data_IF_222455005938
#
_entry.id   IF_222455005938
#
_cell.length_a   1.000
_cell.length_b   1.000
_cell.length_c   1.000
_cell.angle_alpha   90.00
_cell.angle_beta   90.00
_cell.angle_gamma   90.00
#
_symmetry.space_group_name_H-M   'P 1'
#
loop_
_entity.id
_entity.type
_entity.pdbx_description
1 polymer ?
#
# COMPACT_ATOMS: atom_id res chain seq x y z
N UNK A 1 23.05 -3.65 11.31
CA UNK A 1 24.22 -3.25 10.18
C UNK A 1 25.45 -3.79 9.81
N UNK A 2 26.25 -4.22 10.97
CA UNK A 2 27.26 -4.53 10.35
C UNK A 2 27.31 -5.50 10.13
N UNK A 3 26.88 -6.77 9.87
CA UNK A 3 26.31 -7.97 9.53
C UNK A 3 26.14 -7.69 7.87
N UNK A 4 25.50 -6.95 7.77
CA UNK A 4 25.33 -6.32 6.49
C UNK A 4 26.04 -6.47 5.12
N UNK A 5 27.40 -5.08 5.93
CA UNK A 5 28.46 -4.50 5.55
C UNK A 5 29.52 -5.61 5.21
N UNK A 6 29.51 -6.49 6.42
CA UNK A 6 30.61 -7.85 6.30
C UNK A 6 29.96 -8.59 5.19
N UNK A 7 29.00 -8.79 5.12
CA UNK A 7 28.45 -9.90 3.80
C UNK A 7 28.86 -9.32 2.42
N UNK A 8 28.46 -8.14 1.84
CA UNK A 8 28.77 -7.04 1.08
C UNK A 8 30.31 -7.04 0.82
N UNK A 9 31.45 -7.01 1.65
CA UNK A 9 32.64 -6.87 0.65
C UNK A 9 33.34 -8.61 1.00
N UNK A 10 32.94 -9.49 1.74
CA UNK A 10 34.07 -10.76 1.93
C UNK A 10 33.24 -11.41 0.83
N UNK A 11 32.06 -11.32 0.31
CA UNK A 11 31.75 -11.91 -0.75
C UNK A 11 32.39 -12.15 -2.05
N UNK A 12 32.26 -10.77 -2.57
CA UNK A 12 33.32 -10.51 -3.82
C UNK A 12 34.47 -10.83 -3.47
N UNK A 13 34.81 -10.55 -2.34
CA UNK A 13 36.62 -10.48 -1.96
C UNK A 13 36.75 -12.58 -2.59
N UNK A 14 36.00 -13.04 -1.80
CA UNK A 14 36.22 -14.82 -1.94
C UNK A 14 36.08 -15.10 -3.45
N UNK A 15 34.91 -14.52 -3.99
CA UNK A 15 34.48 -15.06 -5.54
C UNK A 15 35.97 -14.62 -6.57
N UNK A 16 36.97 -13.25 -5.63
CA UNK A 16 37.97 -13.04 -6.57
C UNK A 16 38.68 -14.03 -6.51
N UNK A 17 39.54 -14.58 -5.44
CA UNK A 17 40.21 -15.69 -4.91
C UNK A 17 39.67 -16.57 -5.45
N UNK A 18 38.64 -17.22 -5.36
CA UNK A 18 38.14 -18.18 -5.83
C UNK A 18 38.21 -18.79 -7.76
N UNK A 19 38.30 -17.04 -8.43
CA UNK A 19 38.17 -17.18 -9.47
C UNK A 19 39.66 -16.92 -10.10
N UNK A 20 40.50 -16.14 -9.14
CA UNK A 20 42.15 -16.31 -8.96
C UNK A 20 42.59 -17.58 -9.21
N UNK A 21 42.38 -18.75 -8.30
CA UNK A 21 42.61 -19.87 -8.17
C UNK A 21 42.16 -20.51 -8.98
N UNK A 22 41.26 -20.68 -9.83
CA UNK A 22 40.15 -21.29 -11.27
C UNK A 22 41.52 -21.34 -12.11
N UNK A 23 42.08 -20.17 -12.65
CA UNK A 23 42.64 -19.59 -13.22
C UNK A 23 44.02 -19.77 -13.82
N UNK A 24 44.74 -19.87 -12.13
CA UNK A 24 46.24 -20.36 -12.24
C UNK A 24 46.03 -21.72 -11.85
N UNK A 25 45.06 -22.66 -11.52
CA UNK A 25 45.11 -24.01 -11.45
C UNK A 25 45.91 -24.39 -12.82
N UNK A 26 47.14 -24.96 -12.30
CA UNK A 26 47.84 -26.61 -13.30
C UNK A 26 46.84 -27.84 -13.76
N UNK A 27 46.73 -27.92 -12.19
CA UNK A 27 45.69 -29.37 -11.93
C UNK A 27 44.74 -29.37 -12.10
N UNK A 28 44.00 -30.38 -12.56
CA UNK A 28 42.93 -31.06 -12.63
C UNK A 28 41.65 -30.65 -11.72
N UNK A 29 41.83 -30.94 -10.44
CA UNK A 29 41.56 -31.27 -9.11
C UNK A 29 41.39 -29.79 -8.95
N UNK A 30 42.65 -29.07 -8.54
CA UNK A 30 42.21 -27.66 -8.17
C UNK A 30 41.03 -26.74 -8.99
N UNK A 31 40.74 -26.95 -10.49
CA UNK A 31 39.73 -26.41 -10.84
C UNK A 31 38.03 -27.05 -11.09
N UNK A 32 38.09 -28.51 -10.82
CA UNK A 32 36.86 -29.21 -10.05
C UNK A 32 36.38 -28.58 -8.72
N UNK A 33 37.54 -28.61 -7.56
CA UNK A 33 37.03 -27.59 -6.51
C UNK A 33 36.85 -26.01 -6.24
N UNK A 34 37.76 -25.43 -7.45
CA UNK A 34 36.97 -24.12 -7.33
C UNK A 34 35.65 -23.69 -8.36
N UNK A 35 35.50 -24.68 -9.02
CA UNK A 35 34.36 -24.55 -9.80
C UNK A 35 33.12 -25.17 -9.31
N UNK A 36 33.32 -26.33 -7.27
CA UNK A 36 32.53 -26.18 -6.41
C UNK A 36 31.83 -25.26 -5.55
N UNK A 37 32.90 -24.87 -5.42
CA UNK A 37 33.32 -23.42 -4.64
C UNK A 37 32.67 -22.58 -5.34
N UNK A 38 32.59 -21.98 -6.16
CA UNK A 38 31.50 -21.07 -6.52
C UNK A 38 30.35 -21.45 -6.79
N UNK A 39 30.14 -22.41 -7.33
CA UNK A 39 28.76 -23.13 -7.23
C UNK A 39 27.89 -23.09 -5.96
N UNK A 40 28.75 -23.44 -5.01
CA UNK A 40 28.27 -23.70 -3.46
C UNK A 40 27.66 -21.99 -2.76
N UNK A 41 28.46 -21.26 -3.26
CA UNK A 41 28.46 -19.65 -3.45
C UNK A 41 27.37 -19.11 -3.66
N UNK A 42 27.66 -19.42 -4.65
CA UNK A 42 26.04 -19.01 -5.61
C UNK A 42 25.11 -19.46 -5.12
N UNK A 43 24.98 -20.51 -4.87
CA UNK A 43 23.81 -21.56 -3.88
C UNK A 43 23.53 -20.57 -2.68
N UNK A 44 24.20 -20.62 -1.46
CA UNK A 44 24.50 -19.82 -0.74
C UNK A 44 23.97 -18.47 -0.87
N UNK A 45 24.08 -17.15 -2.05
CA UNK A 45 23.83 -15.96 -2.22
C UNK A 45 22.31 -16.12 -2.55
N UNK A 46 21.62 -17.37 -3.51
CA UNK A 46 20.58 -17.57 -3.31
C UNK A 46 19.61 -17.86 -1.97
N UNK A 47 20.17 -18.59 -1.06
CA UNK A 47 19.64 -18.63 0.06
C UNK A 47 19.34 -17.53 1.03
N UNK A 48 20.16 -16.50 0.66
CA UNK A 48 19.77 -15.12 1.69
C UNK A 48 18.44 -14.49 1.33
N UNK A 49 17.48 -15.49 1.68
CA UNK A 49 15.86 -14.63 1.38
C UNK A 49 15.68 -12.97 1.85
N UNK A 50 15.75 -11.90 1.12
CA UNK A 50 14.86 -11.18 1.54
C UNK A 50 14.15 -11.20 2.46
N UNK A 51 14.83 -10.03 3.73
CA UNK A 51 14.46 -9.85 5.13
C UNK A 51 13.24 -9.41 5.11
N UNK A 52 12.10 -9.63 4.33
CA UNK A 52 10.77 -9.12 4.41
C UNK A 52 10.28 -9.60 5.80
N UNK A 53 9.07 -8.57 6.02
CA UNK A 53 8.26 -8.21 7.20
C UNK A 53 7.05 -9.64 5.99
N UNK A 54 7.13 -10.97 7.39
CA UNK A 54 5.97 -12.13 7.37
C UNK A 54 4.53 -11.32 7.04
N UNK A 55 3.83 -11.72 5.72
CA UNK A 55 2.94 -11.20 5.29
C UNK A 55 1.77 -11.30 6.01
N UNK A 56 1.74 -11.66 7.26
CA UNK A 56 0.67 -12.33 8.48
C UNK A 56 0.74 -11.34 9.24
N UNK A 57 2.32 -10.91 9.42
CA UNK A 57 2.65 -9.56 10.42
C UNK A 57 2.08 -8.17 9.47
N UNK A 58 1.69 -8.29 8.54
CA UNK A 58 1.45 -6.73 7.56
C UNK A 58 -0.02 -6.52 7.54
N UNK A 59 -0.65 -5.17 7.16
CA UNK A 59 -1.89 -4.87 7.60
C UNK A 59 -2.16 -4.65 5.98
N UNK A 60 -3.28 -4.76 5.25
CA UNK A 60 -3.42 -4.36 3.85
C UNK A 60 -5.19 -3.78 3.53
N UNK A 61 -4.69 -2.42 4.32
CA UNK A 61 -5.78 -1.38 3.66
C UNK A 61 -6.05 -1.70 2.52
N UNK A 62 -8.16 -2.13 2.01
CA UNK A 62 -8.43 -2.10 0.77
C UNK A 62 -8.63 -0.14 0.30
N UNK A 63 -8.84 0.59 1.31
CA UNK A 63 -9.34 1.63 1.23
C UNK A 63 -8.78 2.52 2.37
N UNK A 64 -8.66 3.81 2.41
CA UNK A 64 -8.57 4.69 3.20
C UNK A 64 -9.14 5.95 2.76
N UNK A 65 -9.59 6.74 3.90
CA UNK A 65 -9.83 8.16 3.53
C UNK A 65 -9.37 9.13 4.37
N UNK A 66 -9.15 10.21 3.88
CA UNK A 66 -8.69 11.05 4.07
C UNK A 66 -9.20 12.46 4.69
N UNK A 67 -9.32 13.27 5.69
CA UNK A 67 -9.53 14.62 5.74
C UNK A 67 -8.74 15.48 6.69
N UNK A 68 -9.11 16.87 7.16
CA UNK A 68 -8.66 17.73 7.93
C UNK A 68 -10.03 17.98 9.05
N UNK A 69 -9.30 18.49 10.06
CA UNK A 69 -10.20 18.82 11.46
C UNK A 69 -8.86 19.91 12.54
N UNK A 70 -9.20 21.38 12.22
CA UNK A 70 -8.45 22.07 12.39
C UNK A 70 -6.99 22.29 11.30
N UNK A 71 -6.06 22.11 12.57
CA UNK A 71 -4.69 21.65 11.80
C UNK A 71 -4.08 20.91 11.60
N UNK A 72 -4.64 19.49 11.57
CA UNK A 72 -4.52 18.14 11.90
C UNK A 72 -5.21 17.73 10.45
N UNK A 73 -4.17 16.29 10.24
CA UNK A 73 -4.76 15.25 9.52
C UNK A 73 -6.04 14.82 9.78
N UNK A 74 -6.52 13.71 9.33
CA UNK A 74 -7.06 12.87 9.62
C UNK A 74 -7.39 11.55 8.95
N UNK A 75 -6.63 10.08 9.13
CA UNK A 75 -6.98 9.75 8.36
C UNK A 75 -7.47 8.10 8.87
N UNK A 76 -8.33 7.34 8.00
CA UNK A 76 -9.21 6.51 8.59
C UNK A 76 -8.75 4.93 7.55
N UNK A 77 -8.34 3.92 8.16
CA UNK A 77 -7.87 3.17 7.17
C UNK A 77 -9.17 1.90 7.65
N UNK A 78 -9.84 1.28 6.89
CA UNK A 78 -10.57 0.59 5.93
C UNK A 78 -9.97 -1.02 6.37
N UNK A 79 -9.72 -1.59 7.36
CA UNK A 79 -9.30 -2.71 7.87
C UNK A 79 -10.37 -3.60 7.17
N UNK A 80 -9.38 -4.87 6.13
CA UNK A 80 -10.68 -6.01 5.96
C UNK A 80 -10.35 -7.08 7.40
N UNK A 81 -11.76 -7.64 6.99
CA UNK A 81 -11.92 -8.34 8.03
C UNK A 81 -11.17 -9.73 8.26
N UNK A 82 -10.82 -10.37 8.73
CA UNK A 82 -9.66 -10.90 9.03
C UNK A 82 -10.15 -12.19 8.76
N UNK A 83 -11.07 -12.57 9.30
CA UNK A 83 -11.78 -14.23 9.47
C UNK A 83 -11.95 -14.77 7.84
N UNK A 84 -12.34 -13.60 7.26
CA UNK A 84 -12.77 -14.08 5.64
C UNK A 84 -12.10 -14.53 4.79
N UNK A 85 -10.50 -13.75 5.25
CA UNK A 85 -9.35 -14.40 4.20
C UNK A 85 -9.15 -15.39 4.43
N UNK A 86 -9.28 -15.72 6.06
CA UNK A 86 -8.42 -17.38 5.74
C UNK A 86 -9.14 -18.45 6.16
N UNK A 87 -10.57 -18.55 5.59
CA UNK A 87 -11.65 -19.37 5.39
C UNK A 87 -11.83 -19.85 7.25
N UNK A 88 -11.46 -19.73 8.21
CA UNK A 88 -11.25 -19.91 8.97
C UNK A 88 -13.24 -19.29 10.08
N UNK A 89 -14.44 -19.23 9.47
CA UNK A 89 -15.66 -18.74 10.11
C UNK A 89 -15.90 -19.39 11.11
N UNK A 90 -15.85 -18.40 12.23
CA UNK A 90 -16.75 -19.06 13.70
C UNK A 90 -17.77 -17.32 13.18
N UNK A 91 -18.64 -18.39 12.64
CA UNK A 91 -19.69 -17.31 12.57
C UNK A 91 -20.04 -16.16 14.50
N UNK A 92 -19.41 -14.95 13.99
CA UNK A 92 -19.61 -13.50 15.01
C UNK A 92 -20.30 -13.04 14.53
N UNK A 93 -21.56 -12.96 14.66
CA UNK A 93 -22.60 -11.90 14.21
C UNK A 93 -22.06 -10.75 14.42
N UNK A 94 -21.31 -10.10 14.51
CA UNK A 94 -21.04 -8.30 14.61
C UNK A 94 -19.95 -7.64 13.49
N UNK A 95 -20.44 -8.08 12.40
CA UNK A 95 -19.61 -7.10 11.06
C UNK A 95 -19.48 -5.47 11.23
N UNK A 96 -19.00 -5.24 11.84
CA UNK A 96 -18.25 -4.17 12.37
C UNK A 96 -16.99 -4.00 11.79
N UNK A 97 -17.15 -3.43 10.49
CA UNK A 97 -15.90 -3.05 9.96
C UNK A 97 -15.46 -1.96 10.46
N UNK A 98 -14.18 -2.54 11.07
CA UNK A 98 -13.01 -2.17 11.83
C UNK A 98 -12.32 -1.00 11.20
N UNK A 99 -12.60 0.23 11.35
CA UNK A 99 -11.54 1.49 10.84
C UNK A 99 -11.17 2.39 12.04
N UNK A 100 -9.55 2.30 11.65
CA UNK A 100 -8.81 3.13 12.41
C UNK A 100 -8.19 4.19 11.86
N UNK A 101 -9.00 5.39 13.03
CA UNK A 101 -8.83 6.58 12.83
C UNK A 101 -7.56 7.30 13.38
N UNK A 102 -6.92 7.83 12.83
CA UNK A 102 -5.37 8.60 13.51
C UNK A 102 -5.29 9.85 12.89
N UNK A 103 -4.74 10.77 13.81
CA UNK A 103 -4.89 12.36 13.84
C UNK A 103 -3.50 12.59 14.18
N UNK A 104 -3.36 14.05 13.14
CA UNK A 104 -1.53 14.39 13.41
C UNK A 104 -1.58 15.54 12.29
N UNK A 105 -0.56 16.49 13.04
CA UNK A 105 -0.14 17.53 12.49
C UNK A 105 0.24 17.35 10.92
N UNK A 106 1.41 16.13 10.74
CA UNK A 106 1.68 16.26 9.88
C UNK A 106 1.62 14.12 9.35
N UNK A 107 2.22 13.73 7.92
CA UNK A 107 2.15 12.54 7.68
C UNK A 107 2.78 11.47 8.83
N UNK A 108 4.37 11.98 9.17
CA UNK A 108 5.34 11.51 9.92
C UNK A 108 4.94 11.52 11.14
N UNK A 109 3.74 12.25 12.07
CA UNK A 109 3.29 12.02 13.75
C UNK A 109 2.60 11.14 13.16
N UNK A 110 1.28 10.75 12.15
CA UNK A 110 0.47 9.94 11.63
C UNK A 110 1.45 8.68 11.83
N UNK A 111 2.01 8.32 10.81
CA UNK A 111 3.09 7.09 10.74
C UNK A 111 3.61 6.74 12.24
N UNK A 112 4.10 7.80 12.92
CA UNK A 112 4.92 6.93 14.50
C UNK A 112 3.44 7.12 15.40
N UNK A 113 2.58 7.40 15.30
CA UNK A 113 0.96 7.16 15.94
C UNK A 113 0.56 5.57 15.58
N UNK A 114 0.67 5.43 14.41
CA UNK A 114 0.74 4.08 14.02
C UNK A 114 1.31 3.18 14.37
N UNK A 115 2.81 3.37 14.33
CA UNK A 115 4.22 2.59 14.58
C UNK A 115 4.37 1.42 16.34
N UNK A 116 3.29 3.08 16.97
CA UNK A 116 3.36 2.54 18.49
C UNK A 116 1.60 2.29 19.41
N UNK A 117 1.04 2.38 18.16
CA UNK A 117 -0.24 2.01 18.63
C UNK A 117 -1.07 0.50 17.89
N UNK A 118 -0.43 0.23 16.71
CA UNK A 118 -0.66 -1.00 15.79
C UNK A 118 0.56 -2.32 16.27
N UNK A 119 0.22 -2.80 16.33
CA UNK A 119 0.68 -4.50 16.43
C UNK A 119 1.26 -5.14 15.14
N UNK A 120 0.68 -4.41 14.29
CA UNK A 120 1.38 -5.16 12.44
C UNK A 120 1.14 -3.77 11.79
N UNK A 121 2.90 -4.17 11.06
CA UNK A 121 3.07 -3.38 9.74
C UNK A 121 1.65 -2.56 8.65
N UNK A 122 1.72 -1.34 8.45
CA UNK A 122 1.44 -1.40 7.26
C UNK A 122 1.74 -0.95 6.37
N UNK A 123 0.37 -1.65 5.34
CA UNK A 123 1.21 -2.19 3.51
C UNK A 123 0.02 -1.60 2.96
N UNK A 124 0.38 0.20 2.38
CA UNK A 124 -0.55 0.10 1.19
C UNK A 124 -0.48 -0.39 0.13
N UNK A 125 0.08 -1.26 -0.11
CA UNK A 125 0.75 -1.55 -1.90
C UNK A 125 -0.41 -2.16 -1.78
N UNK A 126 -1.89 -2.94 -2.03
CA UNK A 126 -2.75 -3.46 -2.14
C UNK A 126 -3.93 -2.48 -2.05
N UNK A 127 -3.59 -1.08 -1.87
CA UNK A 127 -4.42 0.23 -1.62
C UNK A 127 -5.48 0.59 -2.95
N UNK A 128 -6.66 0.27 -2.86
CA UNK A 128 -7.54 0.44 -4.42
C UNK A 128 -8.25 1.74 -3.82
N UNK A 129 -8.70 2.54 -2.95
CA UNK A 129 -9.56 3.39 -3.32
C UNK A 129 -8.91 4.65 -2.30
N UNK A 130 -9.03 5.32 -2.25
CA UNK A 130 -8.36 7.01 -1.45
C UNK A 130 -10.28 7.64 -1.66
N UNK A 131 -10.84 7.93 -0.38
CA UNK A 131 -11.88 8.88 -0.03
C UNK A 131 -11.40 9.74 0.66
N UNK A 132 -11.59 11.22 0.13
CA UNK A 132 -11.03 12.93 0.09
C UNK A 132 -12.37 13.30 0.76
N UNK A 133 -11.78 13.81 2.01
CA UNK A 133 -12.82 14.74 2.36
C UNK A 133 -13.22 16.30 1.98
N UNK A 134 -14.44 16.59 1.95
CA UNK A 134 -14.43 17.67 1.27
C UNK A 134 -13.20 18.97 2.17
N UNK A 135 -13.12 19.30 3.28
CA UNK A 135 -12.24 20.15 4.17
C UNK A 135 -10.76 20.17 3.53
N UNK A 136 -10.32 19.04 3.44
CA UNK A 136 -9.19 18.32 2.87
C UNK A 136 -9.37 19.31 1.12
N UNK A 137 -9.75 19.12 0.09
CA UNK A 137 -9.95 19.67 -0.81
C UNK A 137 -9.87 21.26 -0.88
N UNK A 138 -11.28 21.58 -0.13
CA UNK A 138 -11.47 23.04 0.08
C UNK A 138 -9.98 23.89 0.38
N UNK A 139 -9.47 23.43 1.58
CA UNK A 139 -8.45 23.99 2.52
C UNK A 139 -7.11 24.02 1.56
N UNK A 140 -7.13 23.39 0.49
CA UNK A 140 -5.59 23.31 -0.42
C UNK A 140 -5.33 22.37 -0.05
N UNK A 141 -5.20 21.63 1.24
CA UNK A 141 -4.01 20.74 1.93
C UNK A 141 -3.85 19.44 0.79
N UNK A 142 -4.90 19.23 0.14
CA UNK A 142 -4.79 17.99 -0.78
C UNK A 142 -3.33 18.06 -1.40
N UNK A 143 -2.82 19.10 -1.89
CA UNK A 143 -1.41 18.93 -2.45
C UNK A 143 0.16 18.08 -1.25
N UNK A 144 -0.37 18.90 0.02
CA UNK A 144 0.65 18.04 0.98
C UNK A 144 0.60 16.57 0.57
N UNK A 145 -0.70 16.31 0.75
CA UNK A 145 -1.18 14.62 0.72
C UNK A 145 -0.73 13.90 -0.31
N UNK A 146 -0.58 14.40 -1.48
CA UNK A 146 -0.35 13.77 -2.70
C UNK A 146 0.80 13.91 -2.60
N UNK A 147 1.53 14.90 -2.50
CA UNK A 147 3.08 14.81 -2.50
C UNK A 147 3.31 13.94 -1.46
N UNK A 148 2.94 13.55 -0.36
CA UNK A 148 2.90 12.70 0.49
C UNK A 148 2.87 11.39 -0.31
N UNK A 149 1.65 10.88 -1.08
CA UNK A 149 1.91 9.80 -1.58
C UNK A 149 2.43 9.22 -2.73
N UNK A 150 2.68 10.69 -3.10
CA UNK A 150 4.51 10.45 -4.16
C UNK A 150 5.96 9.72 -3.86
N UNK A 151 5.94 9.78 -2.41
CA UNK A 151 6.76 9.48 -1.76
C UNK A 151 6.78 7.88 -1.14
N UNK A 152 5.50 7.65 -1.10
CA UNK A 152 4.90 6.48 -1.12
C UNK A 152 5.63 5.17 -1.51
N UNK A 153 6.43 4.62 -1.49
CA UNK A 153 7.21 3.31 -2.74
C UNK A 153 6.23 2.64 -3.03
N UNK A 154 4.99 1.88 -1.97
CA UNK A 154 3.80 1.47 -2.30
C UNK A 154 2.79 1.86 -2.67
N UNK A 155 2.62 3.07 -3.29
CA UNK A 155 1.28 3.36 -3.67
C UNK A 155 1.25 3.37 -4.99
N UNK A 156 0.10 2.72 -5.31
CA UNK A 156 0.49 2.31 -7.20
C UNK A 156 -0.82 3.85 -7.45
N UNK A 157 -0.27 4.01 -8.82
CA UNK A 157 -1.02 5.09 -9.69
C UNK A 157 -2.20 5.27 -10.07
N UNK A 158 -2.83 3.44 -10.10
CA UNK A 158 -4.06 3.28 -10.36
C UNK A 158 -5.07 3.20 -9.20
N UNK A 159 -4.70 3.79 -8.19
CA UNK A 159 -6.07 3.74 -7.13
C UNK A 159 -6.73 4.53 -7.32
N UNK A 160 -8.29 4.21 -7.39
CA UNK A 160 -9.31 4.99 -7.51
C UNK A 160 -9.40 6.08 -6.21
N UNK A 161 -9.65 8.05 -7.07
CA UNK A 161 -9.94 8.93 -6.02
C UNK A 161 -11.26 9.02 -6.12
N UNK A 162 -12.13 9.23 -4.86
CA UNK A 162 -13.72 9.70 -4.47
C UNK A 162 -13.45 11.22 -3.80
N UNK A 163 -14.68 11.91 -3.45
CA UNK A 163 -14.77 12.43 -2.42
C UNK A 163 -16.09 12.11 -1.82
N UNK A 164 -15.71 13.14 -0.41
CA UNK A 164 -17.21 12.77 0.55
C UNK A 164 -17.13 13.69 1.46
N UNK A 165 -18.07 14.42 2.26
CA UNK A 165 -18.21 14.88 2.96
C UNK A 165 -17.77 14.27 4.55
N UNK A 166 -18.32 12.93 4.79
CA UNK A 166 -17.21 12.06 5.65
C UNK A 166 -16.51 10.62 5.43
N UNK A 167 -15.13 10.80 5.47
CA UNK A 167 -15.05 9.91 4.61
C UNK A 167 -14.86 8.23 5.80
N UNK A 168 -14.75 8.75 6.70
CA UNK A 168 -14.83 7.78 7.62
C UNK A 168 -15.97 7.21 7.99
N UNK A 169 -17.58 8.06 8.05
CA UNK A 169 -19.20 7.01 7.39
C UNK A 169 -18.56 6.25 6.31
N UNK A 170 -18.06 6.44 5.21
CA UNK A 170 -17.86 5.49 4.06
C UNK A 170 -17.42 4.70 4.33
N UNK A 171 -16.05 4.70 5.24
CA UNK A 171 -15.42 3.41 5.40
C UNK A 171 -16.05 2.56 6.68
N UNK A 172 -16.87 2.59 7.42
CA UNK A 172 -17.85 1.76 8.46
C UNK A 172 -19.14 1.62 7.83
N UNK A 173 -19.24 2.06 6.56
CA UNK A 173 -20.31 1.56 5.56
C UNK A 173 -20.64 -0.02 5.38
N UNK A 174 -21.66 -0.28 5.56
CA UNK A 174 -22.05 -2.29 5.30
C UNK A 174 -22.06 -2.30 3.93
N UNK A 175 -21.11 -2.85 3.23
CA UNK A 175 -21.20 -3.13 1.45
C UNK A 175 -21.46 -4.12 1.94
N UNK A 176 -22.46 -5.38 2.85
CA UNK A 176 -22.66 -6.57 2.47
C UNK A 176 -21.81 -7.71 2.73
N UNK A 177 -20.62 -7.52 3.12
CA UNK A 177 -19.90 -8.96 3.10
C UNK A 177 -18.49 -8.29 2.42
N UNK A 178 -18.41 -7.37 1.38
CA UNK A 178 -17.35 -7.18 0.37
C UNK A 178 -17.02 -5.98 1.00
N UNK A 179 -15.33 -5.19 0.81
CA UNK A 179 -14.80 -4.56 1.53
C UNK A 179 -15.23 -3.38 0.85
N UNK A 180 -15.10 -1.82 1.55
CA UNK A 180 -15.41 -1.12 0.77
C UNK A 180 -14.62 -0.69 -0.11
N UNK A 181 -13.05 -0.70 -0.53
CA UNK A 181 -12.23 -0.63 -1.36
C UNK A 181 -12.93 -1.65 -2.70
N UNK A 182 -13.39 -3.11 -2.41
CA UNK A 182 -13.68 -3.63 -3.53
C UNK A 182 -14.84 -3.68 -4.22
N UNK A 183 -16.09 -2.99 -3.56
CA UNK A 183 -16.77 -2.49 -3.64
C UNK A 183 -16.99 -1.08 -4.59
N UNK A 184 -16.69 -0.36 -4.33
CA UNK A 184 -16.18 1.09 -4.80
C UNK A 184 -15.65 0.82 -6.57
N UNK A 185 -14.57 -0.13 -6.37
CA UNK A 185 -13.85 -0.36 -7.29
C UNK A 185 -15.03 -1.01 -8.55
N UNK A 186 -15.53 -2.25 -7.74
CA UNK A 186 -16.86 -3.06 -8.72
C UNK A 186 -17.94 -2.20 -9.24
N UNK A 187 -18.05 -0.89 -8.78
CA UNK A 187 -19.07 -0.25 -9.01
C UNK A 187 -19.01 0.27 -10.12
N UNK A 188 -17.56 1.09 -10.61
CA UNK A 188 -16.92 1.29 -12.09
C UNK A 188 -16.10 -0.08 -12.61
N UNK A 189 -16.19 -1.20 -12.52
CA UNK A 189 -15.85 -1.94 -13.71
C UNK A 189 -15.76 -3.26 -13.55
N UNK A 190 -17.16 -4.00 -12.66
CA UNK A 190 -18.18 -5.03 -12.76
C UNK A 190 -19.33 -4.42 -13.47
N UNK A 191 -18.96 -3.80 -14.61
CA UNK A 191 -19.99 -3.39 -15.85
C UNK A 191 -19.49 -3.33 -17.26
N UNK A 192 -20.90 -4.04 -18.18
CA UNK A 192 -20.87 -4.41 -19.19
C UNK A 192 -20.28 -2.79 -19.77
N UNK A 193 -18.95 -3.06 -20.70
CA UNK A 193 -18.28 -2.01 -21.35
C UNK A 193 -19.43 -0.66 -21.68
N UNK A 194 -20.36 -1.33 -22.25
CA UNK A 194 -21.39 0.03 -22.47
C UNK A 194 -21.99 0.61 -20.97
N UNK A 195 -22.18 0.22 -19.90
CA UNK A 195 -22.36 0.69 -19.19
C UNK A 195 -20.86 0.92 -17.78
N UNK A 196 -19.87 0.81 -17.89
CA UNK A 196 -18.83 0.94 -17.65
C UNK A 196 -18.55 2.81 -17.56
N UNK A 197 -18.86 2.81 -16.00
CA UNK A 197 -18.32 4.29 -15.93
C UNK A 197 -16.74 4.80 -15.40
N UNK A 198 -15.87 5.66 -15.96
CA UNK A 198 -14.69 5.92 -15.84
C UNK A 198 -14.61 6.76 -14.37
N UNK A 199 -13.73 5.88 -13.92
CA UNK A 199 -13.32 6.25 -12.35
C UNK A 199 -11.96 7.15 -12.52
N UNK A 200 -11.68 8.25 -11.63
CA UNK A 200 -10.86 8.85 -11.30
C UNK A 200 -9.61 8.20 -10.87
N UNK A 201 -8.35 7.94 -11.69
CA UNK A 201 -7.45 7.50 -10.91
C UNK A 201 -6.73 8.40 -10.20
N UNK A 202 -5.51 8.12 -9.49
CA UNK A 202 -4.03 8.75 -8.69
C UNK A 202 -3.47 9.54 -9.73
N UNK A 203 -3.45 8.77 -11.11
CA UNK A 203 -2.32 8.83 -12.06
C UNK A 203 -3.16 10.24 -12.81
N UNK A 204 -4.29 10.46 -13.14
CA UNK A 204 -5.20 11.09 -13.73
C UNK A 204 -5.21 12.55 -13.21
N UNK A 205 -5.18 12.41 -11.67
CA UNK A 205 -5.02 13.47 -10.91
C UNK A 205 -3.39 14.21 -10.58
N UNK A 206 -2.33 13.41 -10.42
CA UNK A 206 -1.09 13.84 -10.98
C UNK A 206 -0.60 14.14 -12.66
N UNK A 207 -1.33 14.37 -13.01
CA UNK A 207 -1.02 14.44 -14.72
C UNK A 207 -2.03 15.81 -14.54
N UNK A 208 -2.84 15.79 -14.39
CA UNK A 208 -4.05 17.65 -14.19
C UNK A 208 -3.15 18.28 -13.23
N UNK A 209 -2.90 18.07 -12.41
CA UNK A 209 -2.47 18.96 -10.78
C UNK A 209 -0.78 19.38 -11.49
N UNK A 210 0.09 18.58 -12.27
CA UNK A 210 1.24 19.07 -12.83
C UNK A 210 1.10 19.71 -14.40
N UNK A 211 -0.20 19.52 -14.71
CA UNK A 211 -0.45 20.56 -16.52
C UNK A 211 -1.39 22.08 -15.71
N UNK A 212 -1.84 21.81 -15.07
CA UNK A 212 -2.56 23.03 -14.76
C UNK A 212 -2.68 23.49 -13.12
N UNK A 213 -2.22 22.72 -12.37
CA UNK A 213 -1.64 23.32 -11.04
C UNK A 213 -3.51 23.20 -10.11
N UNK A 214 -4.17 21.98 -10.58
CA UNK A 214 -5.62 22.06 -9.72
C UNK A 214 -5.62 20.91 -9.71
N UNK A 215 -6.74 20.67 -8.97
CA UNK A 215 -7.01 19.41 -8.64
C UNK A 215 -7.93 18.70 -9.83
N UNK A 216 -8.09 17.63 -10.11
CA UNK A 216 -9.28 17.03 -10.93
C UNK A 216 -10.00 17.08 -10.37
N UNK A 217 -11.43 16.64 -11.07
CA UNK A 217 -12.61 16.80 -9.94
C UNK A 217 -13.31 15.67 -9.75
N UNK A 218 -13.34 14.91 -8.38
CA UNK A 218 -13.19 13.46 -8.28
C UNK A 218 -15.15 13.24 -8.17
N UNK A 219 -15.19 11.77 -8.28
CA UNK A 219 -16.48 11.12 -8.03
C UNK A 219 -17.25 11.36 -6.92
N UNK A 220 -18.24 11.82 -6.34
CA UNK A 220 -18.75 11.92 -5.19
C UNK A 220 -19.35 11.29 -4.80
N UNK A 221 -19.09 10.69 -3.61
CA UNK A 221 -19.85 9.65 -2.85
C UNK A 221 -20.78 10.12 -1.67
N UNK A 222 -22.25 9.87 -1.72
CA UNK A 222 -23.21 10.28 -0.55
C UNK A 222 -23.56 9.13 -0.18
N UNK A 223 -23.54 9.59 1.62
CA UNK A 223 -24.66 8.50 2.05
C UNK A 223 -26.06 8.81 2.42
N UNK A 224 -27.07 8.37 1.40
CA UNK A 224 -28.46 8.77 1.60
C UNK A 224 -29.61 7.47 2.36
N UNK A 225 -30.30 7.86 3.27
CA UNK A 225 -30.96 7.21 3.87
C UNK A 225 -30.56 5.51 3.64
N UNK A 226 -29.38 5.42 4.17
CA UNK A 226 -28.36 4.14 4.85
C UNK A 226 -27.92 3.29 3.76
N UNK A 227 -28.00 4.04 2.24
CA UNK A 227 -27.37 3.47 1.25
C UNK A 227 -26.22 4.27 0.47
N UNK A 228 -25.49 4.09 -0.17
CA UNK A 228 -24.10 4.90 -0.61
C UNK A 228 -24.31 4.68 -2.23
N UNK A 229 -24.61 5.96 -2.81
CA UNK A 229 -24.19 6.36 -4.08
C UNK A 229 -23.40 7.27 -4.56
N UNK A 230 -22.97 6.83 -5.64
CA UNK A 230 -21.69 7.27 -6.15
C UNK A 230 -22.11 8.14 -7.61
N UNK A 231 -21.72 9.52 -7.61
CA UNK A 231 -22.39 10.48 -8.56
C UNK A 231 -20.89 10.98 -9.40
N UNK A 232 -20.69 10.60 -10.73
CA UNK A 232 -19.74 10.69 -11.20
C UNK A 232 -20.00 11.86 -12.74
N UNK A 233 -19.28 12.82 -12.33
CA UNK A 233 -19.44 14.01 -13.12
C UNK A 233 -19.04 14.13 -14.41
#
# INVERSE_FOLDING_TARGET
LFEKYLARIFVPGLLVILLYLFLRGRQKQIKKAAAAGCILLILAMTCVGCAGIEPEKRMYPLAFGIDVSGDDFVISYGMPDLPEATGQGKEEENTDHSVLTLKGNDFEAIQKLYDRSQNRYLDIGHLEVIIMGNELMESGRWEAFLNYLKMEPLAGENIYLFRTEDPEAVLKWDSGGASIGDYLTGLLENRVPAQQKEGVTLRQVYHQWYQDGALLSLPQITLVGGELEVFLE
#
